data_IF_306094795923
#
_entry.id   IF_306094795923
#
_cell.length_a   1.000
_cell.length_b   1.000
_cell.length_c   1.000
_cell.angle_alpha   90.00
_cell.angle_beta   90.00
_cell.angle_gamma   90.00
#
_symmetry.space_group_name_H-M   'P 1'
#
loop_
_entity.id
_entity.type
_entity.pdbx_description
1 polymer ?
#
# COMPACT_ATOMS: atom_id res chain seq x y z
N UNK A 1 -16.75 51.53 9.39
CA UNK A 1 -16.53 50.13 10.06
C UNK A 1 -15.41 50.35 11.03
N UNK A 2 -15.62 50.20 11.81
CA UNK A 2 -14.58 50.35 13.02
C UNK A 2 -13.43 49.24 12.65
N UNK A 3 -12.01 48.62 13.17
CA UNK A 3 -10.90 47.76 12.68
C UNK A 3 -11.16 46.78 13.08
N UNK A 4 -12.17 46.93 14.61
CA UNK A 4 -12.34 45.70 15.16
C UNK A 4 -13.56 45.00 14.31
N UNK A 5 -14.25 45.46 13.69
CA UNK A 5 -15.07 44.67 12.72
C UNK A 5 -14.50 43.38 11.82
N UNK A 6 -13.16 44.25 11.00
CA UNK A 6 -12.68 43.77 10.07
C UNK A 6 -11.90 42.67 10.75
N UNK A 7 -11.07 42.92 11.90
CA UNK A 7 -10.71 41.69 12.58
C UNK A 7 -11.35 40.54 13.09
N UNK A 8 -12.58 41.09 13.50
CA UNK A 8 -13.68 39.73 13.76
C UNK A 8 -14.12 39.34 12.46
N UNK A 9 -14.38 39.65 12.03
CA UNK A 9 -14.64 39.14 9.94
C UNK A 9 -13.69 37.99 9.72
N UNK A 10 -12.15 38.57 9.79
CA UNK A 10 -10.95 37.52 8.97
C UNK A 10 -10.45 36.53 9.74
N UNK A 11 -10.88 37.17 11.61
CA UNK A 11 -10.65 35.59 12.19
C UNK A 11 -12.17 34.62 11.79
N UNK A 12 -13.10 35.11 11.47
CA UNK A 12 -14.43 34.24 11.66
C UNK A 12 -14.30 33.69 9.98
N UNK A 13 -13.72 34.03 8.69
CA UNK A 13 -13.50 33.75 7.51
C UNK A 13 -12.05 33.05 7.79
N UNK A 14 -11.11 32.96 8.58
CA UNK A 14 -10.06 31.93 8.90
C UNK A 14 -10.83 30.83 9.20
N UNK A 15 -11.46 31.11 10.77
CA UNK A 15 -12.21 29.62 11.12
C UNK A 15 -12.65 29.25 10.21
N UNK A 16 -13.84 29.91 9.84
CA UNK A 16 -14.89 28.95 8.72
C UNK A 16 -14.18 28.39 7.42
N UNK A 17 -13.18 29.08 7.18
CA UNK A 17 -11.94 28.10 5.91
C UNK A 17 -11.36 27.10 6.99
N UNK A 18 -10.56 27.03 7.75
CA UNK A 18 -10.53 26.46 8.83
C UNK A 18 -11.30 25.09 9.03
N UNK A 19 -12.60 25.71 9.15
CA UNK A 19 -13.39 24.49 9.65
C UNK A 19 -14.21 23.47 8.19
N UNK A 20 -13.65 24.01 7.29
CA UNK A 20 -13.64 22.96 5.93
C UNK A 20 -13.23 22.80 5.18
N UNK A 21 -11.56 22.58 5.56
CA UNK A 21 -10.17 22.68 4.40
C UNK A 21 -10.52 20.64 4.65
N UNK A 22 -10.85 20.26 3.39
CA UNK A 22 -11.04 18.55 3.34
C UNK A 22 -9.30 18.28 3.70
N UNK A 23 -9.46 16.89 4.33
CA UNK A 23 -8.16 16.46 4.70
C UNK A 23 -7.64 15.44 3.51
N UNK A 24 -6.82 15.67 2.61
CA UNK A 24 -5.93 15.01 1.98
C UNK A 24 -5.03 13.88 1.95
N UNK A 25 -4.97 12.98 2.11
CA UNK A 25 -3.99 11.77 1.81
C UNK A 25 -2.92 11.82 0.73
N UNK A 26 -1.73 12.22 1.00
CA UNK A 26 -1.12 12.38 0.09
C UNK A 26 0.47 10.99 0.14
N UNK A 27 0.32 10.18 -0.80
CA UNK A 27 1.35 9.26 -1.52
C UNK A 27 2.67 9.71 -2.48
N UNK A 28 3.28 9.82 -1.19
CA UNK A 28 4.63 10.41 -1.58
C UNK A 28 6.32 9.47 -1.97
N UNK A 29 6.52 9.26 -3.64
CA UNK A 29 7.98 8.94 -3.57
C UNK A 29 8.53 9.51 -3.13
N UNK A 30 10.02 8.96 -2.91
CA UNK A 30 10.87 9.55 -2.19
C UNK A 30 12.38 9.32 -3.45
N UNK A 31 12.54 8.75 -3.88
CA UNK A 31 13.86 8.89 -4.81
C UNK A 31 14.00 9.42 -6.50
N UNK A 32 14.05 10.89 -6.64
CA UNK A 32 13.84 11.62 -7.32
C UNK A 32 12.31 12.47 -7.30
N UNK A 33 11.63 12.34 -5.97
CA UNK A 33 10.47 13.14 -5.52
C UNK A 33 10.89 14.07 -4.71
N UNK A 34 11.00 13.65 -3.18
CA UNK A 34 11.87 14.24 -1.60
C UNK A 34 12.77 14.17 -2.03
N UNK A 35 14.18 13.13 -2.37
CA UNK A 35 15.27 13.74 -2.37
C UNK A 35 15.49 13.26 -3.82
N UNK A 36 16.76 13.91 -4.37
CA UNK A 36 17.03 14.11 -5.49
C UNK A 36 17.77 12.94 -5.84
N UNK A 37 18.14 12.31 -6.60
CA UNK A 37 19.16 11.24 -7.27
C UNK A 37 18.99 10.50 -8.24
N UNK A 38 19.78 10.45 -9.25
CA UNK A 38 19.69 9.34 -10.06
C UNK A 38 19.78 7.39 -9.50
N UNK A 39 18.18 7.01 -9.57
CA UNK A 39 18.17 5.77 -8.99
C UNK A 39 19.14 5.28 -9.55
N UNK A 40 19.74 5.02 -11.03
CA UNK A 40 20.31 3.54 -11.63
C UNK A 40 21.69 4.06 -10.56
N UNK A 41 22.34 5.27 -11.32
CA UNK A 41 23.29 5.68 -10.01
C UNK A 41 23.74 5.43 -9.01
N UNK A 42 22.47 5.79 -7.94
CA UNK A 42 22.65 5.22 -6.47
C UNK A 42 22.98 4.20 -6.47
N UNK A 43 21.57 3.10 -6.82
CA UNK A 43 22.07 1.53 -6.62
C UNK A 43 23.48 1.14 -7.28
N UNK A 44 23.91 1.52 -8.24
CA UNK A 44 25.19 1.12 -8.56
C UNK A 44 26.50 1.24 -7.57
N UNK A 45 26.44 2.49 -7.32
CA UNK A 45 27.32 3.00 -5.98
C UNK A 45 26.93 2.20 -4.68
N UNK A 46 26.02 2.10 -4.42
CA UNK A 46 25.63 0.98 -3.29
C UNK A 46 25.90 -0.25 -3.30
N UNK A 47 25.47 -1.47 -4.53
CA UNK A 47 25.83 -2.63 -4.83
C UNK A 47 27.13 -2.98 -4.59
N UNK A 48 28.21 -1.60 -5.32
CA UNK A 48 29.91 -1.58 -5.35
C UNK A 48 30.23 -1.42 -4.30
N UNK A 49 29.85 -0.51 -3.18
CA UNK A 49 29.97 -0.45 -1.80
C UNK A 49 29.72 -1.91 -0.73
N UNK A 50 28.75 -2.55 -0.85
CA UNK A 50 28.34 -3.82 -0.34
C UNK A 50 29.18 -4.70 -0.82
N UNK A 51 29.28 -5.07 -1.90
CA UNK A 51 30.14 -6.06 -2.84
C UNK A 51 31.57 -6.04 -2.34
N UNK A 52 32.11 -4.71 -2.22
CA UNK A 52 33.34 -4.95 -1.44
C UNK A 52 33.27 -4.66 -0.13
N UNK A 53 32.27 -4.27 0.97
CA UNK A 53 32.32 -4.68 2.15
C UNK A 53 32.30 -6.49 2.63
N UNK A 54 31.47 -6.88 1.83
CA UNK A 54 31.03 -8.39 1.94
C UNK A 54 32.64 -9.36 1.46
N UNK A 55 33.37 -8.97 0.51
CA UNK A 55 34.30 -9.84 -0.19
C UNK A 55 35.43 -10.62 0.75
N UNK A 56 35.05 -10.22 2.34
CA UNK A 56 35.49 -11.19 2.89
C UNK A 56 35.21 -12.51 3.38
N UNK A 57 33.31 -13.01 2.65
CA UNK A 57 32.55 -13.52 3.16
C UNK A 57 32.27 -14.46 1.29
N UNK A 58 32.34 -13.39 0.47
CA UNK A 58 31.55 -13.77 -0.87
C UNK A 58 32.46 -13.16 -2.10
N UNK A 59 32.96 -13.88 -3.33
CA UNK A 59 33.55 -13.28 -4.26
C UNK A 59 32.63 -12.08 -4.37
N UNK A 60 32.87 -10.61 -4.58
CA UNK A 60 32.04 -9.11 -5.05
C UNK A 60 31.07 -9.72 -6.32
N UNK A 61 32.21 -10.51 -7.47
CA UNK A 61 30.93 -10.76 -8.82
C UNK A 61 29.85 -11.35 -8.64
N UNK A 62 29.96 -12.46 -8.03
CA UNK A 62 29.19 -13.38 -7.43
C UNK A 62 27.98 -12.77 -5.98
N UNK A 63 28.38 -11.84 -5.39
CA UNK A 63 27.59 -11.00 -4.56
C UNK A 63 26.69 -10.65 -5.76
N UNK A 64 27.55 -9.25 -5.89
CA UNK A 64 26.44 -8.45 -6.78
C UNK A 64 25.44 -9.29 -7.65
N UNK A 65 25.45 -10.41 -8.53
CA UNK A 65 24.58 -11.13 -9.54
C UNK A 65 23.40 -11.73 -8.23
N UNK A 66 23.86 -12.53 -7.03
CA UNK A 66 22.96 -12.94 -5.88
C UNK A 66 22.30 -12.09 -5.71
N UNK A 67 22.62 -11.13 -5.31
CA UNK A 67 21.47 -9.53 -4.81
C UNK A 67 20.76 -9.39 -5.80
N UNK A 68 21.34 -9.07 -7.28
CA UNK A 68 20.52 -8.51 -8.08
C UNK A 68 19.44 -9.22 -8.13
N UNK A 69 19.67 -11.17 -8.56
CA UNK A 69 18.84 -11.57 -8.24
C UNK A 69 17.42 -11.79 -7.47
N UNK A 70 18.05 -11.48 -6.58
CA UNK A 70 17.30 -12.00 -4.96
C UNK A 70 16.35 -11.23 -5.12
N UNK A 71 16.94 -9.65 -5.38
CA UNK A 71 15.91 -7.98 -5.84
C UNK A 71 14.97 -8.11 -7.57
N UNK A 72 15.18 -9.21 -8.13
CA UNK A 72 14.50 -9.73 -8.74
C UNK A 72 13.33 -10.46 -8.37
N UNK A 73 13.33 -11.10 -7.54
CA UNK A 73 12.53 -12.51 -6.49
C UNK A 73 11.19 -11.44 -5.83
N UNK A 74 11.90 -10.31 -5.59
CA UNK A 74 11.50 -9.12 -5.18
C UNK A 74 10.10 -8.58 -5.99
N UNK A 75 10.51 -8.50 -7.04
CA UNK A 75 9.63 -7.25 -8.27
C UNK A 75 8.77 -8.60 -8.74
N UNK A 76 9.40 -9.72 -8.97
CA UNK A 76 8.45 -10.69 -9.85
C UNK A 76 7.76 -11.74 -8.50
N UNK A 77 7.73 -11.83 -7.51
CA UNK A 77 7.10 -12.27 -6.03
C UNK A 77 5.77 -12.16 -6.80
N UNK A 78 5.22 -13.73 -6.49
CA UNK A 78 4.26 -13.71 -7.21
C UNK A 78 3.28 -14.51 -5.79
N UNK A 79 3.74 -14.42 -4.47
CA UNK A 79 3.53 -15.19 -3.07
C UNK A 79 2.86 -13.29 -2.46
N UNK A 80 1.92 -13.13 -2.86
CA UNK A 80 1.18 -12.15 -1.79
C UNK A 80 1.18 -12.45 -0.35
N UNK A 81 1.26 -13.36 -0.19
CA UNK A 81 1.18 -14.20 1.45
C UNK A 81 2.83 -14.08 2.07
N UNK A 82 3.86 -13.61 1.48
CA UNK A 82 5.30 -13.30 1.69
C UNK A 82 5.59 -11.92 1.74
N UNK A 83 6.21 -11.29 2.86
CA UNK A 83 6.67 -9.80 2.76
C UNK A 83 7.88 -10.10 1.26
N UNK A 84 8.12 -8.66 0.91
CA UNK A 84 9.86 -8.48 0.03
C UNK A 84 10.69 -9.55 0.79
N UNK A 85 11.22 -9.01 1.83
CA UNK A 85 12.83 -9.63 2.70
C UNK A 85 12.10 -10.90 2.68
N UNK A 86 11.24 -11.71 3.01
CA UNK A 86 10.97 -13.27 2.40
C UNK A 86 11.70 -13.79 1.63
N UNK A 87 10.52 -13.02 0.18
CA UNK A 87 11.29 -12.98 -0.73
C UNK A 87 12.32 -13.12 -1.66
N UNK A 88 13.10 -12.14 -0.76
CA UNK A 88 14.49 -11.98 -0.81
C UNK A 88 15.16 -12.89 -0.28
N UNK A 89 14.78 -13.03 0.88
CA UNK A 89 15.70 -13.97 2.08
C UNK A 89 16.02 -15.62 0.91
N UNK A 90 14.77 -15.99 0.81
CA UNK A 90 14.10 -17.07 -0.06
C UNK A 90 15.30 -17.59 -1.09
N UNK A 91 15.88 -16.30 -1.88
CA UNK A 91 16.79 -16.72 -2.69
C UNK A 91 18.42 -15.79 -2.42
N UNK A 92 18.67 -15.23 -1.63
CA UNK A 92 19.64 -14.88 -1.31
C UNK A 92 20.50 -15.15 -1.00
N UNK A 93 20.18 -15.94 0.76
CA UNK A 93 21.21 -16.80 1.43
C UNK A 93 21.55 -17.85 1.10
N UNK A 94 20.65 -18.60 0.36
CA UNK A 94 20.45 -19.83 0.12
C UNK A 94 21.53 -19.78 -1.30
N UNK A 95 21.27 -18.72 -2.33
CA UNK A 95 22.95 -18.36 -3.40
C UNK A 95 24.20 -18.54 -2.77
N UNK A 96 24.11 -18.22 -1.62
CA UNK A 96 25.78 -17.35 -1.38
C UNK A 96 25.91 -18.66 -0.16
N UNK A 97 25.26 -19.68 0.01
CA UNK A 97 25.56 -20.60 0.83
C UNK A 97 26.00 -20.46 2.55
N UNK A 98 25.08 -19.52 2.63
CA UNK A 98 25.07 -18.80 4.04
C UNK A 98 23.64 -18.77 4.94
N UNK A 99 23.49 -19.39 6.13
CA UNK A 99 21.94 -18.62 6.94
C UNK A 99 22.43 -17.44 7.12
N UNK A 100 21.13 -16.78 6.93
CA UNK A 100 20.51 -15.36 7.24
C UNK A 100 21.32 -14.44 8.46
N UNK A 101 21.45 -15.38 9.59
CA UNK A 101 21.89 -15.16 11.13
C UNK A 101 23.28 -15.03 10.79
N UNK A 102 24.00 -15.97 10.12
CA UNK A 102 25.79 -15.88 9.91
C UNK A 102 25.81 -14.00 8.65
N UNK A 103 25.28 -13.91 8.08
CA UNK A 103 25.74 -12.19 7.61
C UNK A 103 25.13 -11.12 7.97
N UNK A 104 23.59 -11.28 8.77
CA UNK A 104 23.03 -10.29 9.41
C UNK A 104 24.27 -9.21 9.96
N UNK A 105 24.88 -9.63 10.95
CA UNK A 105 25.87 -8.90 12.08
C UNK A 105 26.86 -7.64 11.00
N UNK A 106 26.92 -8.06 9.72
CA UNK A 106 28.32 -8.00 9.10
C UNK A 106 27.16 -6.79 7.96
N UNK A 107 26.19 -7.21 7.48
CA UNK A 107 24.99 -6.01 6.71
C UNK A 107 24.74 -5.18 7.65
N UNK A 108 24.47 -5.36 9.05
CA UNK A 108 23.65 -4.46 9.27
C UNK A 108 25.04 -3.32 9.85
N UNK A 109 26.25 -4.09 9.86
CA UNK A 109 27.06 -3.08 10.24
C UNK A 109 27.96 -2.25 8.99
N UNK A 110 27.45 -2.65 7.40
CA UNK A 110 27.64 -1.86 6.77
C UNK A 110 26.71 -0.82 6.37
N UNK A 111 25.20 -0.80 6.84
CA UNK A 111 24.25 -0.22 6.87
C UNK A 111 24.49 1.10 7.85
N UNK A 112 25.38 0.62 9.25
CA UNK A 112 25.74 1.93 10.41
C UNK A 112 26.68 2.54 10.22
N UNK A 113 27.93 1.72 9.10
CA UNK A 113 29.10 2.50 9.27
C UNK A 113 29.46 2.69 7.84
N UNK A 114 28.76 2.48 6.21
CA UNK A 114 29.30 2.43 5.60
C UNK A 114 28.28 2.78 4.59
N UNK A 115 27.01 2.66 4.62
CA UNK A 115 25.99 2.97 4.09
C UNK A 115 26.14 4.72 4.60
N UNK A 116 25.81 5.33 5.41
CA UNK A 116 26.01 6.47 5.21
C UNK A 116 26.85 7.84 4.62
N UNK A 117 27.92 6.74 3.96
CA UNK A 117 28.99 7.05 2.87
C UNK A 117 28.03 7.56 1.76
N UNK A 118 27.22 7.24 1.10
CA UNK A 118 26.58 7.28 0.16
C UNK A 118 25.84 8.15 -0.05
N UNK A 119 25.63 9.29 1.07
CA UNK A 119 24.67 10.24 0.89
C UNK A 119 25.31 11.43 -0.40
N UNK A 120 26.57 11.51 -0.56
CA UNK A 120 27.23 12.43 -1.31
C UNK A 120 26.65 12.00 -3.10
N UNK A 121 25.86 10.87 -3.14
CA UNK A 121 25.53 10.49 -4.39
C UNK A 121 24.18 10.90 -4.48
N UNK A 122 23.25 11.57 -3.46
CA UNK A 122 22.34 12.49 -3.06
C UNK A 122 22.33 13.75 -3.66
N UNK A 123 20.94 14.16 -3.71
CA UNK A 123 20.85 15.83 -3.69
C UNK A 123 19.31 15.97 -2.78
N UNK A 124 19.85 16.77 -1.68
CA UNK A 124 19.07 17.44 -0.69
C UNK A 124 18.24 18.61 -1.42
N UNK A 125 16.46 18.47 -1.66
CA UNK A 125 15.88 19.49 -2.03
C UNK A 125 14.63 20.12 -0.99
N UNK A 126 15.66 21.47 -0.48
CA UNK A 126 14.99 22.16 0.14
C UNK A 126 13.14 22.56 -0.17
N UNK A 127 12.85 22.45 -1.53
CA UNK A 127 11.41 22.41 -1.48
C UNK A 127 10.33 21.67 -1.81
N UNK A 128 11.25 20.42 -1.06
CA UNK A 128 10.53 19.18 -0.89
C UNK A 128 10.29 19.19 0.79
N UNK A 129 10.77 19.89 1.65
CA UNK A 129 10.71 19.68 2.92
C UNK A 129 9.63 21.23 2.76
N UNK A 130 9.68 22.17 2.38
CA UNK A 130 8.67 23.22 2.27
C UNK A 130 7.40 22.48 1.85
N UNK A 131 7.73 22.02 0.71
CA UNK A 131 6.31 21.24 0.26
C UNK A 131 5.34 20.15 1.81
N UNK A 132 6.17 19.68 2.43
CA UNK A 132 5.76 18.57 2.91
C UNK A 132 5.24 19.40 4.84
N UNK A 133 5.94 20.64 4.85
CA UNK A 133 5.83 21.17 5.99
C UNK A 133 3.95 22.05 5.62
N UNK A 134 4.35 22.39 4.89
CA UNK A 134 2.85 23.19 4.45
C UNK A 134 1.46 22.40 4.25
N UNK A 135 2.03 21.28 3.66
CA UNK A 135 1.17 20.18 3.56
C UNK A 135 0.07 19.85 5.06
N UNK A 136 1.21 19.43 5.48
CA UNK A 136 1.05 19.32 7.34
C UNK A 136 0.15 20.72 8.10
N UNK A 137 0.89 21.63 8.10
CA UNK A 137 0.10 23.12 7.92
C UNK A 137 -1.19 22.79 7.54
N UNK A 138 -1.87 22.23 6.43
CA UNK A 138 -2.89 22.36 5.84
C UNK A 138 -3.90 21.39 6.42
N UNK A 139 -3.35 19.97 7.44
CA UNK A 139 -4.00 19.15 7.77
C UNK A 139 -3.72 18.01 6.79
N UNK A 140 -3.30 17.77 6.46
CA UNK A 140 -3.09 16.59 5.14
C UNK A 140 -2.29 15.92 5.81
N UNK A 141 -2.34 14.25 5.64
CA UNK A 141 -1.84 13.05 6.20
C UNK A 141 -0.94 12.56 5.04
N UNK A 142 0.30 12.31 5.68
CA UNK A 142 1.41 12.18 4.49
C UNK A 142 1.59 10.65 4.58
N UNK A 143 2.15 10.21 3.50
CA UNK A 143 2.44 8.83 3.74
C UNK A 143 4.09 8.59 2.42
N UNK A 144 4.76 7.43 2.95
CA UNK A 144 6.04 7.33 1.88
C UNK A 144 5.26 6.22 0.96
N UNK A 145 5.75 6.26 -0.20
CA UNK A 145 5.38 5.59 -1.78
C UNK A 145 6.42 5.48 -2.23
N UNK A 146 7.69 5.28 -1.51
CA UNK A 146 8.72 5.13 -2.07
C UNK A 146 8.79 2.93 -2.48
N UNK A 147 9.77 2.84 -3.25
CA UNK A 147 9.57 1.06 -3.82
C UNK A 147 10.48 0.58 -2.26
N UNK A 148 9.83 -0.28 -1.59
CA UNK A 148 10.56 -0.81 -0.63
C UNK A 148 11.04 -2.19 -0.44
N UNK A 149 12.57 -1.89 -1.45
CA UNK A 149 13.80 -2.63 -1.79
C UNK A 149 14.51 -2.70 -0.86
N UNK A 150 14.56 -1.52 -0.14
CA UNK A 150 15.41 -1.30 0.67
C UNK A 150 15.09 -2.29 2.53
N UNK A 151 16.06 -2.52 3.10
CA UNK A 151 15.89 -2.74 4.53
C UNK A 151 15.25 -1.14 5.29
N UNK A 152 14.69 -1.17 6.09
CA UNK A 152 14.11 -0.31 6.54
C UNK A 152 15.09 0.68 6.96
N UNK A 153 16.06 0.13 7.71
CA UNK A 153 17.11 1.16 7.93
C UNK A 153 17.97 2.24 6.65
N UNK A 154 17.92 1.43 5.58
CA UNK A 154 18.08 2.47 4.42
C UNK A 154 17.37 3.55 3.98
N UNK A 155 15.81 3.20 4.24
CA UNK A 155 14.68 4.40 4.03
C UNK A 155 15.20 5.32 4.55
N UNK A 156 14.76 5.03 6.70
CA UNK A 156 15.15 6.13 7.16
C UNK A 156 16.48 7.00 7.17
N UNK A 157 17.93 6.37 6.34
CA UNK A 157 18.69 7.39 6.28
C UNK A 157 18.51 8.04 5.46
N UNK A 158 17.74 7.54 4.19
CA UNK A 158 17.23 8.35 2.78
C UNK A 158 16.63 9.53 3.24
N UNK A 159 15.69 9.34 3.76
CA UNK A 159 14.92 9.83 4.71
C UNK A 159 15.67 11.25 5.17
N UNK A 160 16.03 10.52 6.13
CA UNK A 160 16.74 11.78 6.72
C UNK A 160 18.26 12.97 6.05
N UNK A 161 18.30 12.07 5.05
CA UNK A 161 18.68 13.06 3.90
C UNK A 161 18.24 13.85 3.18
N UNK A 162 16.81 13.32 3.22
CA UNK A 162 15.81 14.32 2.66
C UNK A 162 15.20 15.82 3.70
N UNK A 163 16.06 15.26 4.54
CA UNK A 163 15.13 16.28 5.08
C UNK A 163 14.40 16.01 6.77
N UNK A 164 14.52 14.77 6.80
CA UNK A 164 13.24 13.93 7.58
C UNK A 164 13.53 12.98 8.38
N UNK A 165 14.83 13.18 9.82
CA UNK A 165 15.00 12.67 10.31
C UNK A 165 14.01 11.45 11.24
N UNK A 166 14.70 10.17 11.51
CA UNK A 166 14.00 8.91 12.47
C UNK A 166 12.99 9.64 13.55
N UNK A 167 13.49 10.28 14.29
CA UNK A 167 13.03 10.89 15.50
C UNK A 167 12.07 11.92 15.33
N UNK A 168 11.48 12.48 14.18
CA UNK A 168 10.99 13.21 13.94
C UNK A 168 9.64 13.01 12.31
N UNK A 169 9.46 11.73 12.22
CA UNK A 169 8.91 11.44 11.01
C UNK A 169 7.76 11.90 10.93
N UNK A 170 7.32 13.08 9.93
CA UNK A 170 5.90 13.67 9.69
C UNK A 170 5.01 12.37 8.91
N UNK A 171 5.33 11.26 8.73
CA UNK A 171 4.38 10.00 7.85
C UNK A 171 4.18 9.18 8.29
N UNK A 172 3.11 8.72 8.42
CA UNK A 172 2.18 7.91 8.70
C UNK A 172 2.20 6.37 8.49
N UNK A 173 2.98 6.06 6.83
CA UNK A 173 3.62 4.95 6.52
C UNK A 173 5.39 5.40 5.87
N UNK A 174 6.02 4.56 6.23
CA UNK A 174 7.04 4.02 5.44
C UNK A 174 6.92 3.07 5.66
N UNK A 175 6.96 2.33 4.23
CA UNK A 175 7.50 0.79 3.36
C UNK A 175 8.79 0.70 3.54
N UNK A 176 8.58 -0.54 4.02
CA UNK A 176 10.65 -1.56 3.93
C UNK A 176 10.10 -2.90 3.10
N UNK A 177 11.37 -3.46 2.73
CA UNK A 177 11.50 -4.93 2.55
C UNK A 177 10.64 -5.64 3.47
N UNK A 178 10.65 -5.44 5.19
CA UNK A 178 10.47 -6.30 6.20
C UNK A 178 9.16 -6.26 6.48
N UNK A 179 8.34 -5.03 6.20
CA UNK A 179 6.67 -4.85 5.92
C UNK A 179 6.30 -5.07 5.22
N UNK A 180 6.39 -4.66 4.14
CA UNK A 180 5.62 -4.74 2.55
C UNK A 180 5.50 -6.07 1.98
N UNK A 181 4.71 -6.54 1.15
CA UNK A 181 4.70 -7.68 0.18
C UNK A 181 4.64 -7.04 -1.03
N UNK A 182 4.68 -5.71 -1.57
CA UNK A 182 4.30 -5.53 -3.28
C UNK A 182 5.33 -3.96 -3.17
N UNK A 183 6.07 -4.16 -4.34
CA UNK A 183 6.65 -3.04 -4.50
C UNK A 183 6.11 -2.51 -5.61
N UNK A 184 6.62 -0.80 -6.08
CA UNK A 184 6.18 -0.81 -7.51
C UNK A 184 7.06 -1.17 -9.01
N UNK A 185 6.35 -1.14 -9.42
CA UNK A 185 5.03 -1.25 -10.11
C UNK A 185 3.46 -1.61 -10.47
N UNK A 186 3.44 -2.75 -8.86
CA UNK A 186 2.55 -3.44 -9.06
C UNK A 186 1.24 -2.48 -8.00
N UNK A 187 0.10 -2.15 -8.36
CA UNK A 187 -0.47 -1.51 -8.21
C UNK A 187 -1.43 -1.87 -6.88
N UNK A 188 -0.91 -3.03 -5.66
CA UNK A 188 -0.89 -3.77 -4.91
C UNK A 188 0.00 -3.14 -3.80
N UNK A 189 1.03 -3.05 -4.53
CA UNK A 189 1.39 -1.44 -3.48
C UNK A 189 0.84 -0.58 -2.74
N UNK A 190 0.22 0.17 -4.06
CA UNK A 190 -1.08 1.02 -3.09
C UNK A 190 -1.69 1.02 -2.25
N UNK A 191 -2.47 -0.22 -2.63
CA UNK A 191 -3.48 -0.85 -1.82
C UNK A 191 -3.38 -1.26 -0.48
N UNK A 192 -2.31 -1.47 -0.73
CA UNK A 192 -1.28 -2.48 0.75
C UNK A 192 -1.10 -1.37 1.84
N UNK A 193 -0.80 0.10 1.11
CA UNK A 193 -0.68 1.45 1.79
C UNK A 193 -1.97 1.97 2.43
N UNK A 194 -2.88 1.96 1.71
CA UNK A 194 -4.21 2.05 2.04
C UNK A 194 -4.93 1.13 3.08
N UNK A 195 -4.72 -0.23 2.98
CA UNK A 195 -4.74 -1.07 3.98
C UNK A 195 -4.43 -0.52 5.43
N UNK A 196 -2.99 -0.31 5.52
CA UNK A 196 -2.79 -0.07 6.80
C UNK A 196 -3.12 1.72 7.11
N UNK A 197 -3.95 2.57 6.19
CA UNK A 197 -4.28 3.46 6.72
C UNK A 197 -5.98 3.60 6.72
N UNK A 198 -6.39 2.16 6.75
CA UNK A 198 -7.24 1.71 7.55
C UNK A 198 -8.91 2.04 5.79
N UNK A 199 -8.33 2.69 4.57
CA UNK A 199 -8.91 2.93 3.90
C UNK A 199 -9.94 4.14 3.67
N UNK A 200 -9.14 5.44 3.96
CA UNK A 200 -9.46 6.22 4.05
C UNK A 200 -10.55 6.43 3.08
N UNK A 201 -11.79 7.28 3.29
CA UNK A 201 -12.82 7.22 2.44
C UNK A 201 -12.72 8.96 1.62
N UNK A 202 -11.37 9.64 2.30
CA UNK A 202 -11.37 11.05 1.30
C UNK A 202 -10.59 11.00 0.31
N UNK A 203 -10.19 11.95 -0.30
CA UNK A 203 -9.63 12.24 -1.28
C UNK A 203 -7.53 11.43 -1.15
N UNK A 204 -7.20 10.78 -2.08
CA UNK A 204 -6.06 10.06 -2.27
C UNK A 204 -4.76 10.42 -3.03
N UNK A 205 -3.74 11.39 -3.44
CA UNK A 205 -3.02 11.59 -4.38
C UNK A 205 -1.96 10.92 -4.32
N UNK A 206 -1.04 10.11 -4.91
CA UNK A 206 0.28 10.00 -5.48
C UNK A 206 0.84 11.04 -6.11
N UNK A 207 1.70 11.06 -5.65
CA UNK A 207 2.58 12.39 -6.12
C UNK A 207 4.44 11.53 -6.79
N UNK A 208 4.96 11.19 -7.85
CA UNK A 208 6.16 11.05 -8.23
C UNK A 208 6.52 11.56 -9.43
N UNK A 209 8.02 10.86 -9.50
CA UNK A 209 8.56 11.84 -10.78
C UNK A 209 8.16 10.74 -11.52
N UNK A 210 8.28 9.15 -11.49
CA UNK A 210 8.68 8.03 -12.78
C UNK A 210 6.77 7.71 -13.29
N UNK A 211 6.72 7.91 -14.49
CA UNK A 211 5.38 7.29 -15.15
C UNK A 211 5.08 5.89 -15.05
N UNK A 212 5.71 5.26 -15.01
CA UNK A 212 5.56 3.69 -15.11
C UNK A 212 6.05 3.36 -13.73
N UNK A 213 6.49 3.76 -12.45
CA UNK A 213 6.35 3.14 -11.15
C UNK A 213 5.30 3.71 -10.37
N UNK A 214 5.36 5.43 -10.49
CA UNK A 214 4.27 5.71 -9.57
C UNK A 214 2.97 5.99 -10.26
N UNK A 215 2.90 6.55 -11.37
CA UNK A 215 1.79 7.64 -11.81
C UNK A 215 0.80 6.26 -12.57
N UNK A 216 1.21 5.44 -13.69
CA UNK A 216 0.77 4.25 -13.94
C UNK A 216 -0.18 3.53 -13.01
N UNK A 217 0.49 3.25 -12.10
CA UNK A 217 0.38 1.78 -11.18
C UNK A 217 -0.55 2.25 -10.20
N UNK A 218 -0.64 3.38 -9.48
CA UNK A 218 -1.41 4.58 -8.70
C UNK A 218 -2.95 4.90 -9.62
N UNK A 219 -2.86 5.27 -10.61
CA UNK A 219 -3.80 5.33 -11.36
C UNK A 219 -5.05 4.19 -11.96
N UNK A 220 -3.77 2.92 -12.26
CA UNK A 220 -4.28 1.69 -12.48
C UNK A 220 -5.35 1.11 -11.05
N UNK A 221 -4.85 1.24 -9.56
CA UNK A 221 -5.75 1.43 -8.65
C UNK A 221 -7.11 2.32 -8.48
N UNK A 222 -6.92 3.66 -9.30
CA UNK A 222 -8.03 4.26 -8.95
C UNK A 222 -7.86 5.89 -8.38
N UNK A 223 -6.53 5.49 -8.00
CA UNK A 223 -5.73 6.76 -7.39
C UNK A 223 -5.88 8.58 -8.17
N UNK A 224 -5.73 9.41 -7.79
CA UNK A 224 -5.08 10.53 -8.30
C UNK A 224 -3.67 10.91 -8.33
N UNK A 225 -3.06 11.27 -8.87
CA UNK A 225 -1.72 11.40 -9.58
C UNK A 225 -1.24 12.78 -10.02
N UNK A 226 -0.17 13.45 -9.70
CA UNK A 226 0.77 14.58 -9.61
C UNK A 226 1.99 13.82 -10.25
N UNK A 227 2.42 14.22 -11.04
CA UNK A 227 3.51 13.68 -12.07
C UNK A 227 4.34 14.98 -11.59
N UNK A 228 5.68 14.35 -11.10
CA UNK A 228 6.81 15.57 -10.99
C UNK A 228 7.28 15.58 -12.12
N UNK A 229 6.98 16.52 -13.21
CA UNK A 229 7.90 16.34 -14.84
C UNK A 229 8.84 17.55 -14.67
N UNK A 230 9.97 16.92 -14.45
CA UNK A 230 11.55 17.84 -14.76
C UNK A 230 11.32 18.84 -15.79
N UNK A 231 11.94 18.92 -16.69
CA UNK A 231 12.19 20.01 -18.36
C UNK A 231 11.24 19.41 -19.37
N UNK A 232 10.07 19.55 -18.82
CA UNK A 232 9.00 19.08 -19.92
C UNK A 232 8.89 18.43 -20.70
N UNK A 233 8.84 16.92 -20.16
CA UNK A 233 7.87 15.96 -20.92
C UNK A 233 6.54 15.97 -20.83
N UNK A 234 5.76 16.89 -20.14
CA UNK A 234 4.66 16.93 -20.34
C UNK A 234 3.59 16.78 -21.44
N UNK A 235 4.24 17.61 -22.49
CA UNK A 235 3.97 17.50 -23.95
C UNK A 235 3.42 16.41 -24.47
N UNK A 236 4.49 15.10 -24.08
CA UNK A 236 4.17 13.99 -24.61
C UNK A 236 2.66 13.04 -24.14
N UNK A 237 2.33 13.25 -23.26
CA UNK A 237 1.09 12.80 -22.42
C UNK A 237 -0.68 13.05 -22.68
N UNK A 238 -0.64 11.37 -23.36
CA UNK A 238 -2.15 11.84 -23.57
C UNK A 238 -3.25 11.97 -22.49
N UNK A 239 -3.95 13.06 -22.73
CA UNK A 239 -4.71 12.67 -21.52
C UNK A 239 -5.73 12.29 -21.82
N UNK A 240 -5.95 11.60 -22.65
CA UNK A 240 -6.90 10.31 -23.18
C UNK A 240 -6.95 9.09 -21.98
N UNK A 241 -5.35 8.81 -22.37
CA UNK A 241 -5.14 7.45 -21.13
C UNK A 241 -5.88 7.53 -19.69
N UNK A 242 -6.57 6.74 -19.35
CA UNK A 242 -6.73 6.70 -18.48
C UNK A 242 -5.84 6.64 -17.42
N UNK A 243 -4.83 5.88 -17.70
CA UNK A 243 -3.43 6.01 -16.79
C UNK A 243 -2.79 7.43 -16.91
N UNK A 244 -2.87 8.23 -17.38
CA UNK A 244 -2.04 9.26 -16.95
C UNK A 244 -2.15 10.29 -15.74
N UNK A 245 -1.70 10.68 -15.52
CA UNK A 245 -1.69 11.75 -14.29
C UNK A 245 -2.76 12.63 -14.44
N UNK A 246 -3.52 13.29 -13.54
CA UNK A 246 -4.72 14.09 -13.32
C UNK A 246 -3.51 15.83 -13.43
N UNK A 247 -2.35 15.65 -13.13
CA UNK A 247 -1.76 16.74 -13.52
C UNK A 247 -0.05 17.09 -13.31
N UNK A 248 0.64 18.02 -13.61
CA UNK A 248 1.98 17.62 -13.72
C UNK A 248 2.65 19.13 -13.53
N UNK A 249 3.71 18.87 -13.16
CA UNK A 249 4.47 20.17 -13.03
C UNK A 249 5.38 20.28 -12.02
N UNK A 250 6.34 20.86 -11.11
CA UNK A 250 7.00 20.80 -9.89
C UNK A 250 6.84 21.00 -8.46
N UNK A 251 7.34 20.16 -7.80
CA UNK A 251 6.82 19.93 -6.46
C UNK A 251 6.14 21.23 -6.13
N UNK A 252 6.66 22.66 -6.33
CA UNK A 252 5.97 23.72 -5.49
C UNK A 252 4.62 23.81 -6.24
N UNK A 253 3.90 23.00 -7.50
CA UNK A 253 3.47 23.74 -8.05
C UNK A 253 2.23 22.46 -7.10
N UNK A 254 2.36 21.43 -6.51
CA UNK A 254 1.13 20.77 -6.02
C UNK A 254 0.13 21.22 -5.60
N UNK A 255 0.68 22.52 -4.64
CA UNK A 255 -0.20 22.79 -3.29
C UNK A 255 -1.55 24.03 -4.27
N UNK A 256 -0.59 24.50 -4.88
CA UNK A 256 -1.58 25.27 -6.31
C UNK A 256 -2.47 24.64 -7.27
N UNK A 257 -2.20 23.56 -7.43
CA UNK A 257 -2.93 22.85 -8.28
C UNK A 257 -3.85 21.87 -7.27
N UNK A 258 -3.39 21.40 -5.98
CA UNK A 258 -4.71 21.11 -4.71
C UNK A 258 -5.69 22.02 -4.74
N UNK A 259 -4.92 23.47 -4.42
CA UNK A 259 -6.48 24.47 -4.05
C UNK A 259 -7.08 24.98 -5.17
N UNK A 260 -6.93 24.78 -6.56
CA UNK A 260 -8.11 24.45 -7.62
C UNK A 260 -8.94 23.38 -7.75
N UNK A 261 -8.12 22.10 -7.29
CA UNK A 261 -8.84 21.20 -7.77
C UNK A 261 -10.36 20.29 -6.70
N UNK A 262 -11.33 20.26 -7.50
CA UNK A 262 -12.42 19.62 -6.22
C UNK A 262 -11.87 18.75 -5.75
N UNK A 263 -12.41 18.70 -4.36
CA UNK A 263 -11.79 17.17 -3.48
C UNK A 263 -12.67 16.14 -4.04
N UNK A 264 -13.74 16.02 -4.45
CA UNK A 264 -13.98 14.75 -5.03
C UNK A 264 -13.97 14.21 -6.40
N UNK A 265 -13.03 15.38 -6.87
CA UNK A 265 -12.22 14.74 -8.55
C UNK A 265 -11.02 14.14 -7.86
N UNK A 266 -10.57 13.89 -6.72
CA UNK A 266 -9.32 13.74 -5.74
C UNK A 266 -9.85 11.99 -5.31
N UNK A 267 -11.01 11.77 -5.12
CA UNK A 267 -11.55 10.56 -5.07
C UNK A 267 -11.16 9.23 -5.61
N UNK A 268 -10.33 8.08 -4.49
CA UNK A 268 -9.97 7.00 -5.54
C UNK A 268 -11.48 6.27 -5.99
N UNK A 269 -11.44 5.65 -7.35
CA UNK A 269 -12.13 5.35 -8.39
C UNK A 269 -11.91 3.88 -8.47
N UNK A 270 -12.00 2.71 -7.37
CA UNK A 270 -11.72 1.35 -7.17
C UNK A 270 -12.68 0.52 -7.85
N UNK A 271 -12.65 0.82 -9.39
CA UNK A 271 -13.77 0.33 -10.11
C UNK A 271 -13.45 -0.76 -11.12
N UNK A 272 -12.31 -1.02 -10.76
CA UNK A 272 -11.73 -1.25 -12.58
C UNK A 272 -11.29 -2.88 -11.91
N UNK A 273 -11.41 -3.56 -12.82
CA UNK A 273 -10.67 -5.71 -12.54
C UNK A 273 -9.26 -5.38 -11.96
N UNK A 274 -8.20 -4.39 -12.59
CA UNK A 274 -6.75 -4.31 -12.19
C UNK A 274 -6.92 -3.86 -10.67
N UNK A 275 -7.94 -3.40 -10.43
CA UNK A 275 -8.19 -2.16 -8.89
C UNK A 275 -8.40 -2.86 -7.79
N UNK A 276 -9.32 -4.29 -8.53
CA UNK A 276 -10.22 -5.39 -7.64
C UNK A 276 -9.05 -6.12 -7.26
N UNK A 277 -8.44 -6.69 -7.97
CA UNK A 277 -6.89 -7.46 -7.95
C UNK A 277 -6.15 -7.32 -7.24
N UNK A 278 -5.58 -6.10 -7.04
CA UNK A 278 -4.75 -5.12 -6.08
C UNK A 278 -5.47 -4.91 -4.86
N UNK A 279 -6.88 -4.93 -4.34
CA UNK A 279 -6.95 -4.47 -3.24
C UNK A 279 -7.31 -5.86 -2.11
N UNK A 280 -7.50 -7.52 -3.66
CA UNK A 280 -8.21 -8.10 -2.88
C UNK A 280 -6.62 -9.24 -2.70
N UNK A 281 -5.31 -8.68 -3.41
CA UNK A 281 -4.25 -8.64 -3.05
C UNK A 281 -3.62 -8.07 -1.52
N UNK A 282 -3.66 -6.90 -1.72
CA UNK A 282 -3.65 -5.71 -0.80
C UNK A 282 -4.03 -6.62 0.92
N UNK A 283 -5.28 -6.77 0.79
CA UNK A 283 -6.39 -7.87 1.69
C UNK A 283 -5.11 -9.16 2.27
N UNK A 284 -4.67 -9.85 1.78
CA UNK A 284 -3.72 -10.92 1.99
C UNK A 284 -2.33 -10.50 2.37
N UNK A 285 -1.61 -9.46 2.12
CA UNK A 285 -0.70 -8.66 2.88
C UNK A 285 -1.40 -8.29 4.24
N UNK A 286 -2.00 -7.84 4.47
CA UNK A 286 -2.61 -6.98 5.14
C UNK A 286 -2.79 -8.17 6.44
N UNK A 287 -3.59 -9.24 6.10
CA UNK A 287 -4.10 -10.44 7.55
C UNK A 287 -2.59 -11.09 7.63
N UNK A 288 -1.54 -10.90 6.87
CA UNK A 288 -0.51 -11.92 6.79
C UNK A 288 0.50 -10.73 8.19
N UNK A 289 0.28 -9.36 7.81
CA UNK A 289 1.07 -8.38 8.73
C UNK A 289 0.44 -8.64 10.06
N UNK A 290 -1.07 -8.52 10.35
CA UNK A 290 -1.85 -8.59 11.42
C UNK A 290 -1.29 -9.89 12.58
N UNK A 291 -1.46 -10.80 11.48
CA UNK A 291 -0.81 -12.33 12.03
C UNK A 291 0.45 -12.57 12.51
N UNK A 292 1.49 -12.01 11.85
CA UNK A 292 2.97 -12.26 12.24
C UNK A 292 3.11 -11.18 13.43
N UNK A 293 2.75 -9.91 13.25
CA UNK A 293 3.01 -9.01 14.02
C UNK A 293 2.70 -8.37 15.55
N UNK A 294 0.76 -8.96 15.64
CA UNK A 294 0.43 -8.83 16.75
C UNK A 294 0.36 -10.16 17.96
N UNK A 295 0.54 -9.75 19.33
CA UNK A 295 0.65 -10.62 20.12
C UNK A 295 -0.52 -11.75 20.09
N UNK A 296 -0.19 -13.08 20.52
CA UNK A 296 -1.52 -13.69 20.01
C UNK A 296 -2.37 -13.61 21.29
N UNK A 297 -2.42 -12.95 22.39
CA UNK A 297 -3.36 -12.44 23.36
C UNK A 297 -4.40 -11.72 22.86
N UNK A 298 -4.15 -11.07 21.54
CA UNK A 298 -5.31 -9.83 21.09
C UNK A 298 -6.08 -10.54 20.23
N UNK A 299 -5.52 -11.58 19.52
CA UNK A 299 -6.93 -11.93 18.31
C UNK A 299 -8.21 -12.75 18.61
N UNK A 300 -8.33 -12.91 20.00
CA UNK A 300 -9.75 -13.33 20.51
C UNK A 300 -10.51 -12.21 21.32
N UNK A 301 -9.75 -11.22 21.65
CA UNK A 301 -10.62 -10.32 22.32
C UNK A 301 -11.18 -9.59 21.38
N UNK A 302 -12.91 -9.29 21.82
CA UNK A 302 -13.61 -8.53 21.53
C UNK A 302 -13.67 -7.14 21.91
N UNK A 303 -13.82 -6.71 21.15
CA UNK A 303 -13.65 -4.83 21.71
C UNK A 303 -14.63 -4.47 22.34
N UNK A 304 -15.87 -4.98 21.81
CA UNK A 304 -17.02 -4.54 22.64
C UNK A 304 -17.71 -6.05 22.86
N UNK A 305 -18.69 -5.93 23.61
CA UNK A 305 -20.12 -6.78 23.47
C UNK A 305 -20.94 -6.80 21.89
N UNK A 306 -21.05 -8.03 21.25
CA UNK A 306 -21.44 -7.53 20.33
C UNK A 306 -20.98 -7.38 18.72
N UNK A 307 -20.05 -7.56 19.19
CA UNK A 307 -19.23 -6.58 17.97
C UNK A 307 -17.36 -8.16 17.68
N UNK A 308 -16.79 -8.37 16.38
CA UNK A 308 -15.80 -9.19 16.12
C UNK A 308 -14.94 -8.81 16.86
N UNK A 309 -13.88 -10.13 17.28
CA UNK A 309 -12.65 -9.85 17.59
C UNK A 309 -11.71 -10.12 16.10
N UNK A 310 -10.48 -10.44 16.20
CA UNK A 310 -9.51 -10.61 14.90
C UNK A 310 -9.58 -12.26 14.67
N UNK A 311 -10.51 -13.10 15.02
CA UNK A 311 -10.12 -14.12 15.03
C UNK A 311 -11.38 -14.71 14.32
N UNK A 312 -12.83 -13.27 14.61
CA UNK A 312 -13.61 -13.74 14.20
C UNK A 312 -14.16 -13.26 12.68
N UNK A 313 -13.13 -12.23 12.56
CA UNK A 313 -13.01 -11.27 10.96
C UNK A 313 -12.50 -12.10 10.47
N UNK A 314 -11.83 -12.74 10.37
CA UNK A 314 -10.43 -13.57 9.57
C UNK A 314 -11.20 -15.01 9.30
N UNK A 315 -11.64 -15.55 10.21
CA UNK A 315 -12.92 -16.99 9.87
C UNK A 315 -13.91 -16.21 9.26
N UNK A 316 -14.99 -15.30 9.16
CA UNK A 316 -15.42 -14.62 8.48
C UNK A 316 -15.23 -14.42 6.81
N UNK A 317 -14.31 -13.99 6.77
CA UNK A 317 -13.84 -13.37 5.45
C UNK A 317 -12.98 -14.79 4.44
N UNK A 318 -12.59 -15.78 5.45
CA UNK A 318 -12.24 -17.70 4.83
C UNK A 318 -13.71 -18.08 4.61
N UNK A 319 -14.60 -18.07 5.27
CA UNK A 319 -15.77 -19.19 5.20
C UNK A 319 -16.74 -18.05 3.84
N UNK A 320 -16.61 -16.72 3.94
CA UNK A 320 -17.09 -16.37 2.45
C UNK A 320 -16.49 -16.18 1.76
N UNK A 321 -15.20 -15.96 1.19
CA UNK A 321 -14.75 -16.56 0.09
C UNK A 321 -14.82 -17.84 -0.51
N UNK A 322 -14.70 -18.89 0.40
CA UNK A 322 -14.75 -20.18 0.14
C UNK A 322 -16.21 -20.72 -0.10
N UNK A 323 -17.28 -20.42 0.55
CA UNK A 323 -18.38 -21.01 0.74
C UNK A 323 -19.43 -19.75 -0.22
N UNK A 324 -19.13 -18.53 -0.50
CA UNK A 324 -20.06 -17.51 -1.24
C UNK A 324 -19.28 -17.30 -2.24
N UNK A 325 -18.38 -16.45 -2.44
CA UNK A 325 -17.41 -15.70 -3.18
C UNK A 325 -17.08 -16.54 -4.39
N UNK A 326 -16.01 -17.43 -4.10
CA UNK A 326 -15.60 -18.55 -5.22
C UNK A 326 -16.57 -19.40 -6.05
N UNK A 327 -17.76 -20.09 -5.10
CA UNK A 327 -18.94 -20.66 -5.95
C UNK A 327 -19.59 -19.77 -6.51
N UNK A 328 -20.25 -18.35 -6.34
CA UNK A 328 -21.15 -17.49 -7.26
C UNK A 328 -20.14 -17.12 -8.54
N UNK A 329 -18.61 -16.79 -8.43
CA UNK A 329 -18.01 -16.19 -9.65
C UNK A 329 -18.15 -17.36 -10.61
N UNK A 330 -17.61 -18.88 -9.92
CA UNK A 330 -17.69 -19.92 -11.06
C UNK A 330 -18.73 -19.97 -11.66
N UNK A 331 -19.94 -19.82 -10.92
CA UNK A 331 -21.31 -20.01 -11.98
C UNK A 331 -21.70 -18.88 -12.71
N UNK A 332 -20.87 -17.99 -12.28
CA UNK A 332 -21.08 -16.86 -13.53
C UNK A 332 -20.56 -17.17 -14.37
N UNK A 333 -19.18 -18.07 -14.65
CA UNK A 333 -18.75 -17.99 -15.75
C UNK A 333 -19.04 -19.44 -16.42
N UNK A 334 -19.70 -20.55 -15.70
CA UNK A 334 -19.63 -21.62 -16.41
C UNK A 334 -21.53 -21.48 -16.64
N UNK A 335 -22.04 -20.50 -16.10
CA UNK A 335 -23.89 -20.31 -16.60
C UNK A 335 -23.62 -19.34 -17.82
N UNK A 336 -24.80 -19.53 -18.03
CA UNK A 336 -25.89 -17.73 -18.82
C UNK A 336 -26.57 -17.22 -18.28
N UNK A 337 -25.83 -16.07 -17.69
CA UNK A 337 -27.09 -15.25 -16.81
C UNK A 337 -27.95 -15.46 -15.51
N UNK A 338 -26.91 -16.29 -14.63
CA UNK A 338 -27.43 -17.84 -13.64
C UNK A 338 -28.02 -16.44 -12.30
N UNK A 339 -29.03 -17.27 -11.63
CA UNK A 339 -29.69 -16.59 -10.54
C UNK A 339 -28.38 -17.25 -9.15
N UNK A 340 -28.15 -15.82 -8.30
CA UNK A 340 -27.67 -16.07 -7.39
C UNK A 340 -28.47 -15.76 -5.89
N UNK A 341 -28.50 -16.46 -4.98
CA UNK A 341 -29.55 -16.26 -3.88
C UNK A 341 -28.37 -15.34 -3.02
N UNK A 342 -29.39 -14.17 -2.30
CA UNK A 342 -28.45 -13.75 -1.31
C UNK A 342 -28.10 -14.96 0.14
N UNK A 343 -27.60 -14.36 0.65
CA UNK A 343 -26.81 -15.36 1.88
C UNK A 343 -26.58 -13.79 3.13
N UNK A 344 -27.12 -14.46 3.87
CA UNK A 344 -27.06 -13.73 5.44
C UNK A 344 -25.68 -14.72 5.91
N UNK A 345 -24.17 -13.98 6.50
CA UNK A 345 -23.23 -14.56 6.79
C UNK A 345 -22.59 -14.26 7.89
N UNK A 346 -23.31 -13.43 9.10
CA UNK A 346 -22.90 -12.70 10.04
C UNK A 346 -23.55 -14.09 11.23
N UNK A 347 -24.64 -14.44 11.05
CA UNK A 347 -24.82 -15.06 12.24
C UNK A 347 -23.97 -16.69 12.14
N UNK A 348 -22.78 -16.86 11.27
CA UNK A 348 -21.72 -18.02 11.20
C UNK A 348 -20.74 -17.52 12.33
N UNK A 349 -20.43 -16.25 12.69
CA UNK A 349 -19.67 -16.40 13.65
C UNK A 349 -19.95 -17.34 14.79
N UNK A 350 -20.84 -17.06 15.07
CA UNK A 350 -22.03 -17.29 16.43
C UNK A 350 -22.35 -19.31 15.85
N UNK A 351 -22.78 -19.62 14.78
CA UNK A 351 -23.24 -21.03 14.15
C UNK A 351 -22.20 -21.77 14.37
N UNK A 352 -20.46 -21.05 13.58
CA UNK A 352 -19.46 -21.72 13.60
C UNK A 352 -18.63 -21.73 14.40
N UNK A 353 -18.84 -20.90 15.28
CA UNK A 353 -18.10 -20.61 16.71
C UNK A 353 -16.57 -20.09 16.61
N UNK A 354 -16.63 -19.09 15.68
CA UNK A 354 -15.00 -18.69 15.26
C UNK A 354 -14.41 -18.17 16.38
N UNK A 355 -14.89 -17.66 17.50
CA UNK A 355 -14.08 -17.11 18.35
C UNK A 355 -13.56 -18.01 19.35
N UNK A 356 -13.63 -19.54 19.36
CA UNK A 356 -12.80 -20.90 19.25
C UNK A 356 -12.33 -21.59 18.58
N UNK A 357 -11.90 -20.89 17.08
CA UNK A 357 -11.37 -21.36 16.18
C UNK A 357 -9.68 -20.53 16.30
N UNK A 358 -8.65 -21.36 15.81
CA UNK A 358 -7.12 -20.99 15.53
C UNK A 358 -6.97 -19.83 14.77
N UNK A 359 -6.77 -18.28 15.25
CA UNK A 359 -6.44 -17.28 14.29
C UNK A 359 -5.42 -17.37 13.11
N UNK A 360 -4.02 -18.61 13.07
CA UNK A 360 -3.22 -18.63 12.34
C UNK A 360 -3.97 -19.63 11.55
N UNK A 361 -4.40 -20.68 11.53
CA UNK A 361 -5.30 -21.69 10.96
C UNK A 361 -6.30 -21.14 10.03
N UNK A 362 -6.94 -20.48 10.69
CA UNK A 362 -8.08 -19.49 10.20
C UNK A 362 -7.43 -18.66 8.99
N UNK A 363 -6.68 -18.07 9.29
CA UNK A 363 -5.77 -17.00 8.46
C UNK A 363 -5.10 -17.89 7.16
N UNK A 364 -4.34 -18.92 7.46
CA UNK A 364 -3.88 -20.13 6.06
C UNK A 364 -4.85 -20.33 5.45
N UNK A 365 -6.22 -20.89 5.77
CA UNK A 365 -7.10 -20.89 5.07
C UNK A 365 -7.77 -19.99 4.40
N UNK A 366 -7.89 -18.73 4.98
CA UNK A 366 -8.37 -17.81 4.40
C UNK A 366 -7.38 -17.54 2.94
N UNK A 367 -5.74 -17.52 3.59
CA UNK A 367 -5.18 -17.06 2.57
C UNK A 367 -4.93 -17.89 1.11
N UNK A 368 -5.25 -19.29 1.17
CA UNK A 368 -5.68 -20.34 0.25
C UNK A 368 -6.66 -20.07 -0.41
N UNK A 369 -8.27 -19.65 0.57
CA UNK A 369 -9.24 -19.42 -0.54
C UNK A 369 -8.98 -18.44 -1.14
N UNK A 370 -8.69 -17.05 -0.97
CA UNK A 370 -8.58 -16.20 -1.77
C UNK A 370 -7.19 -16.18 -2.60
N UNK A 371 -6.36 -17.20 -2.78
CA UNK A 371 -5.19 -17.38 -3.90
C UNK A 371 -6.29 -17.92 -4.90
N UNK A 372 -7.27 -18.76 -4.59
CA UNK A 372 -8.01 -19.73 -5.59
C UNK A 372 -8.92 -18.57 -6.34
N UNK A 373 -9.12 -17.55 -5.58
CA UNK A 373 -10.21 -16.61 -5.85
C UNK A 373 -9.55 -15.38 -7.27
N UNK A 374 -8.12 -14.93 -6.59
CA UNK A 374 -7.54 -14.70 -7.40
C UNK A 374 -6.72 -15.06 -8.57
N UNK A 375 -6.71 -16.38 -8.59
CA UNK A 375 -5.96 -16.91 -9.78
C UNK A 375 -7.21 -17.39 -10.88
N UNK A 376 -8.13 -17.12 -10.23
CA UNK A 376 -9.50 -17.38 -10.96
C UNK A 376 -10.12 -16.71 -11.54
N UNK A 377 -9.97 -15.08 -11.10
CA UNK A 377 -9.99 -13.72 -11.99
C UNK A 377 -8.67 -13.26 -12.77
N UNK A 378 -7.15 -13.60 -12.27
CA UNK A 378 -6.25 -13.37 -13.01
C UNK A 378 -6.81 -13.93 -14.70
N UNK A 379 -7.34 -15.10 -14.21
CA UNK A 379 -7.65 -15.91 -15.66
C UNK A 379 -8.34 -15.39 -16.62
N UNK A 380 -9.49 -14.65 -16.00
CA UNK A 380 -10.55 -13.95 -17.07
C UNK A 380 -10.16 -13.10 -17.96
N UNK A 381 -10.58 -13.34 -19.29
CA UNK A 381 -10.27 -12.37 -20.50
C UNK A 381 -11.60 -11.08 -20.02
N UNK A 382 -10.90 -9.75 -20.58
CA UNK A 382 -11.79 -8.47 -20.32
C UNK A 382 -13.59 -8.58 -20.24
N UNK A 383 -13.59 -9.29 -21.30
CA UNK A 383 -14.85 -9.86 -21.92
C UNK A 383 -15.85 -10.25 -20.78
N UNK A 384 -15.31 -11.20 -20.08
CA UNK A 384 -15.83 -12.02 -19.03
C UNK A 384 -16.23 -11.51 -17.88
N UNK A 385 -15.57 -10.37 -17.70
CA UNK A 385 -15.81 -9.40 -16.55
C UNK A 385 -17.21 -9.00 -16.68
N UNK A 386 -17.72 -8.81 -18.07
CA UNK A 386 -19.14 -8.12 -18.17
C UNK A 386 -20.51 -9.45 -18.37
N UNK A 387 -19.99 -10.46 -17.96
CA UNK A 387 -21.04 -11.61 -17.37
C UNK A 387 -22.16 -11.41 -16.57
N UNK A 388 -23.27 -11.49 -17.01
CA UNK A 388 -24.44 -10.94 -16.45
C UNK A 388 -24.52 -12.21 -15.72
N UNK A 389 -25.34 -11.99 -14.40
CA UNK A 389 -26.04 -12.66 -13.47
C UNK A 389 -27.42 -11.69 -12.83
N UNK A 390 -28.20 -12.49 -12.20
CA UNK A 390 -29.12 -11.80 -11.30
C UNK A 390 -29.13 -12.47 -9.50
N UNK A 391 -28.71 -11.37 -9.25
CA UNK A 391 -28.60 -11.53 -7.80
C UNK A 391 -30.05 -11.39 -6.76
N UNK A 392 -30.50 -11.76 -5.99
CA UNK A 392 -31.36 -11.95 -5.44
C UNK A 392 -31.70 -10.65 -4.63
N UNK A 393 -30.55 -9.49 -4.03
CA UNK A 393 -30.81 -8.44 -3.45
C UNK A 393 -30.83 -7.08 -4.52
N UNK A 394 -29.83 -7.45 -5.39
CA UNK A 394 -29.51 -6.09 -6.33
C UNK A 394 -29.96 -6.39 -7.90
N UNK A 395 -30.59 -7.31 -8.15
CA UNK A 395 -31.46 -7.69 -9.36
C UNK A 395 -30.24 -8.02 -10.26
N UNK A 396 -30.39 -7.30 -11.55
CA UNK A 396 -29.34 -7.81 -12.37
C UNK A 396 -27.94 -7.27 -12.30
N UNK A 397 -27.57 -7.80 -12.50
CA UNK A 397 -25.86 -7.11 -12.05
C UNK A 397 -24.30 -8.09 -13.33
N UNK A 398 -23.83 -7.66 -12.85
CA UNK A 398 -22.40 -8.27 -13.94
C UNK A 398 -21.75 -9.25 -12.69
N UNK A 399 -20.33 -9.73 -13.34
CA UNK A 399 -19.20 -10.76 -12.27
C UNK A 399 -18.68 -9.23 -11.95
N UNK A 400 -18.37 -8.13 -12.52
CA UNK A 400 -17.38 -7.35 -12.35
C UNK A 400 -17.63 -6.31 -11.00
N UNK A 401 -19.64 -5.98 -10.59
CA UNK A 401 -19.86 -5.64 -10.00
C UNK A 401 -19.97 -6.32 -8.86
N UNK A 402 -20.13 -7.52 -8.92
CA UNK A 402 -20.06 -8.67 -7.94
C UNK A 402 -18.62 -8.60 -6.75
N UNK A 403 -17.61 -8.42 -7.86
CA UNK A 403 -16.01 -8.42 -7.54
C UNK A 403 -15.96 -6.70 -6.75
N UNK A 404 -16.79 -6.05 -7.38
CA UNK A 404 -16.84 -4.57 -6.79
C UNK A 404 -17.31 -5.04 -5.37
N UNK A 405 -17.97 -5.60 -4.47
CA UNK A 405 -18.94 -5.75 -3.64
C UNK A 405 -18.13 -6.79 -2.48
N UNK A 406 -17.13 -7.91 -3.36
CA UNK A 406 -16.04 -8.43 -2.40
C UNK A 406 -14.96 -7.32 -2.27
N UNK A 407 -14.71 -6.46 -2.72
CA UNK A 407 -13.55 -5.72 -2.82
C UNK A 407 -13.82 -4.38 -1.49
N UNK A 408 -15.66 -4.16 -1.80
CA UNK A 408 -15.83 -3.31 -0.61
C UNK A 408 -15.68 -4.04 0.75
N UNK A 409 -16.32 -4.97 0.94
CA UNK A 409 -16.19 -6.11 1.94
C UNK A 409 -15.20 -6.01 2.95
N UNK A 410 -14.02 -6.88 1.81
CA UNK A 410 -12.72 -6.73 2.37
C UNK A 410 -12.36 -5.20 3.57
N UNK A 411 -12.55 -3.72 2.37
CA UNK A 411 -12.05 -2.55 3.19
C UNK A 411 -13.01 -2.43 4.21
N UNK A 412 -14.30 -2.55 4.44
CA UNK A 412 -15.04 -2.38 5.69
C UNK A 412 -14.36 -3.55 6.85
N UNK A 413 -14.14 -4.72 6.55
CA UNK A 413 -12.93 -5.50 7.23
C UNK A 413 -11.97 -4.95 8.18
N UNK A 414 -10.91 -4.76 6.70
CA UNK A 414 -9.81 -4.28 7.56
C UNK A 414 -9.96 -2.99 8.63
N UNK A 415 -11.09 -2.11 8.12
CA UNK A 415 -11.44 -1.36 8.81
C UNK A 415 -11.89 -1.26 10.28
N UNK A 416 -12.64 -2.19 10.43
CA UNK A 416 -13.21 -3.08 11.81
C UNK A 416 -12.11 -3.77 12.43
N UNK A 417 -11.12 -4.48 11.49
CA UNK A 417 -9.70 -5.18 12.51
C UNK A 417 -8.86 -4.04 13.20
N UNK A 418 -8.67 -2.76 11.90
CA UNK A 418 -7.98 -1.59 13.00
C UNK A 418 -8.68 -1.15 14.08
N UNK A 419 -9.81 -0.95 13.89
CA UNK A 419 -10.63 -0.56 15.27
C UNK A 419 -10.41 -1.32 16.27
N UNK A 420 -10.86 -3.18 16.41
CA UNK A 420 -10.58 -3.76 16.88
C UNK A 420 -9.47 -3.84 17.50
N UNK A 421 -8.13 -3.74 17.28
CA UNK A 421 -6.71 -3.62 17.64
C UNK A 421 -6.52 -2.28 18.48
N UNK A 422 -7.03 -1.31 17.73
CA UNK A 422 -6.82 0.00 18.67
C UNK A 422 -7.43 -0.44 19.86
N UNK A 423 -8.87 -0.70 20.08
CA UNK A 423 -8.92 -0.88 21.19
C UNK A 423 -9.24 -1.15 22.27
N UNK A 424 -8.38 -3.09 22.01
CA UNK A 424 -7.45 -3.92 23.09
C UNK A 424 -6.09 -3.66 22.93
N UNK A 425 -5.16 -3.13 22.12
CA UNK A 425 -3.97 -2.70 22.51
C UNK A 425 -3.44 -1.55 21.97
N UNK A 426 -4.32 -0.36 22.38
CA UNK A 426 -4.04 0.99 22.27
C UNK A 426 -2.22 1.05 22.12
N UNK A 427 -2.02 1.72 21.07
CA UNK A 427 -0.44 2.17 20.96
C UNK A 427 0.26 0.91 20.57
N UNK A 428 -0.11 -0.13 19.72
CA UNK A 428 0.46 -0.41 18.69
C UNK A 428 0.49 -0.20 17.34
N UNK A 429 1.54 0.10 16.80
CA UNK A 429 1.90 0.32 15.07
C UNK A 429 1.84 -1.38 14.38
N UNK A 430 1.93 -1.35 13.06
CA UNK A 430 1.67 -2.31 12.54
C UNK A 430 2.90 -2.25 11.33
N UNK A 431 2.79 -1.48 11.14
CA UNK A 431 4.22 -0.79 10.17
C UNK A 431 4.74 0.72 10.61
#
# INVERSE_FOLDING_TARGET
MTLTSVVANAILSLRFLAENLVTLNLLLDLDGTLLGNEINGFVSGYTAALAKFMASYVEPGYFVQSLMKATGAMIQGQRPECTLEQNFDAVFYPALGYAKEDLRPQIDTFYREIFPSLQPLTEFRPEAVQFVEEALRRGHRLSIATNPLFPRTAILQRLAWAGFPAGNLPFEIVPSFETFHFAKPNPAFFAEILAYLGWPDGPVVMVGNEMSLDISPARMLGLSAFWIDGDGAASSVDSRDPLAPQAFGKIQDIISWLDVTQPEALKPGYNTPAAYIAILEATLAFWDTMVRCLPAGVYGQRPNDGEWCLSEIICHLRDVDADVNLPRLQKIILENNPFLPGKDTDPWAEERHYINQDCMQAAGAFMAARQNLVTLLRSLKPEEWKRPARHAIFGPTDLSELVGFITGHDRLHIQQALQAVHRVAPGLSLV
#
